data_IF_978869284465
#
_entry.id   IF_978869284465
#
_cell.length_a   1.000
_cell.length_b   1.000
_cell.length_c   1.000
_cell.angle_alpha   90.00
_cell.angle_beta   90.00
_cell.angle_gamma   90.00
#
_symmetry.space_group_name_H-M   'P 1'
#
loop_
_entity.id
_entity.type
_entity.pdbx_description
1 polymer ?
#
# COMPACT_ATOMS: atom_id res chain seq x y z
N UNK A 1 8.08 -0.71 1.67
CA UNK A 1 8.49 -0.74 0.62
C UNK A 1 8.45 -1.74 -0.42
N UNK A 2 7.82 -1.94 -1.19
CA UNK A 2 7.88 -3.35 -2.57
C UNK A 2 7.15 -2.80 -3.59
N UNK A 3 7.51 -2.06 -4.50
CA UNK A 3 7.87 -1.69 -6.00
C UNK A 3 8.30 -2.73 -6.15
N UNK A 4 9.56 -3.37 -5.31
CA UNK A 4 9.78 -5.10 -5.97
C UNK A 4 8.84 -6.08 -6.73
N UNK A 5 7.82 -6.81 -5.44
CA UNK A 5 6.71 -7.42 -5.83
C UNK A 5 5.99 -6.95 -6.70
N UNK A 6 5.43 -5.96 -6.05
CA UNK A 6 4.40 -5.08 -7.40
C UNK A 6 4.99 -4.86 -8.69
N UNK A 7 6.11 -5.03 -9.57
CA UNK A 7 6.09 -4.48 -10.44
C UNK A 7 6.87 -6.18 -10.87
N UNK A 8 6.93 -7.02 -10.12
CA UNK A 8 7.33 -8.45 -10.01
C UNK A 8 6.09 -9.21 -10.76
N UNK A 9 4.86 -8.78 -9.76
CA UNK A 9 3.74 -9.38 -10.76
C UNK A 9 3.41 -8.67 -12.28
N UNK A 10 3.71 -7.36 -12.32
CA UNK A 10 3.35 -6.80 -13.35
C UNK A 10 4.20 -7.48 -14.79
N UNK A 11 5.45 -7.42 -14.55
CA UNK A 11 6.51 -8.29 -15.13
C UNK A 11 6.67 -9.92 -15.51
N UNK A 12 5.59 -10.50 -14.66
CA UNK A 12 5.32 -11.70 -14.81
C UNK A 12 4.23 -12.52 -16.11
N UNK A 13 3.45 -11.08 -16.13
CA UNK A 13 2.22 -11.03 -17.09
C UNK A 13 3.23 -10.93 -18.69
N UNK A 14 2.13 -11.26 -19.39
CA UNK A 14 2.55 -11.44 -20.93
C UNK A 14 3.29 -10.47 -21.75
N UNK A 15 4.29 -10.25 -22.52
CA UNK A 15 4.98 -9.05 -22.90
C UNK A 15 4.40 -7.49 -23.48
N UNK A 16 3.26 -8.67 -23.84
CA UNK A 16 1.84 -7.64 -24.90
C UNK A 16 1.45 -6.38 -23.86
N UNK A 17 1.20 -6.55 -22.22
CA UNK A 17 0.18 -6.02 -21.62
C UNK A 17 1.41 -5.10 -20.80
N UNK A 18 2.73 -5.28 -20.55
CA UNK A 18 3.46 -5.18 -19.68
C UNK A 18 3.61 -3.17 -19.45
N UNK A 19 3.58 -2.74 -20.62
CA UNK A 19 3.79 -1.40 -21.02
C UNK A 19 2.69 -0.64 -20.70
N UNK A 20 1.04 -1.35 -20.43
CA UNK A 20 0.28 -0.91 -20.09
C UNK A 20 -0.31 -0.81 -18.76
N UNK A 21 0.27 -1.95 -18.01
CA UNK A 21 0.28 -2.43 -16.82
C UNK A 21 1.15 -1.58 -15.61
N UNK A 22 2.20 -1.09 -16.81
CA UNK A 22 3.11 -0.12 -15.78
C UNK A 22 3.19 0.91 -15.63
N UNK A 23 2.29 1.53 -16.79
CA UNK A 23 1.33 2.67 -16.67
C UNK A 23 0.58 2.72 -16.04
N UNK A 24 -0.90 1.94 -16.09
CA UNK A 24 -1.36 1.72 -14.77
C UNK A 24 -1.22 1.71 -13.29
N UNK A 25 -0.33 1.07 -13.17
CA UNK A 25 0.27 1.04 -11.66
C UNK A 25 1.12 2.69 -11.58
N UNK A 26 1.62 3.28 -12.59
CA UNK A 26 2.08 4.56 -11.67
C UNK A 26 0.75 5.72 -12.07
N UNK A 27 -0.16 5.38 -12.90
CA UNK A 27 -1.05 6.11 -12.37
C UNK A 27 -1.72 6.04 -11.25
N UNK A 28 -1.47 4.69 -10.97
CA UNK A 28 -2.39 4.35 -9.69
C UNK A 28 -1.87 5.26 -8.25
N UNK A 29 -0.12 5.18 -8.40
CA UNK A 29 0.05 5.72 -7.31
C UNK A 29 0.20 7.29 -7.33
N UNK A 30 0.21 8.04 -8.56
CA UNK A 30 -0.13 9.37 -8.47
C UNK A 30 -1.79 9.65 -7.75
N UNK A 31 -2.73 8.95 -8.46
CA UNK A 31 -4.06 9.24 -7.67
C UNK A 31 -3.78 9.08 -6.59
N UNK A 32 -3.55 8.06 -6.11
CA UNK A 32 -3.55 7.85 -4.77
C UNK A 32 -2.52 8.91 -3.97
N UNK A 33 -1.77 9.59 -4.38
CA UNK A 33 -0.59 10.37 -3.77
C UNK A 33 -1.63 11.94 -4.21
N UNK A 34 -2.46 12.15 -4.86
CA UNK A 34 -3.34 13.41 -5.59
C UNK A 34 -4.47 13.23 -4.35
N UNK A 35 -4.57 12.03 -4.13
CA UNK A 35 -5.96 12.13 -3.08
C UNK A 35 -5.15 12.31 -1.43
N UNK A 36 -4.10 11.80 -1.03
CA UNK A 36 -3.86 12.11 0.17
C UNK A 36 -2.81 13.16 0.45
N UNK A 37 -2.92 13.94 -0.91
CA UNK A 37 -2.38 14.96 -0.91
C UNK A 37 -3.15 15.94 0.08
N UNK A 38 -4.98 16.00 -0.77
CA UNK A 38 -5.81 17.18 -0.82
C UNK A 38 -6.29 16.58 0.58
N UNK A 39 -6.61 15.66 0.91
CA UNK A 39 -7.11 14.84 1.98
C UNK A 39 -6.06 15.65 3.37
N UNK A 40 -4.79 15.85 3.24
CA UNK A 40 -3.99 16.10 4.70
C UNK A 40 -3.69 17.57 4.56
N UNK A 41 -4.18 18.33 3.81
CA UNK A 41 -4.47 19.64 4.54
C UNK A 41 -5.90 19.77 5.31
N UNK A 42 -7.02 19.43 5.06
CA UNK A 42 -8.01 19.23 5.90
C UNK A 42 -7.52 18.51 6.96
N UNK A 43 -7.35 17.51 7.05
CA UNK A 43 -6.62 17.05 8.23
C UNK A 43 -6.06 17.45 9.40
N UNK A 44 -4.96 18.19 8.92
CA UNK A 44 -4.02 19.12 9.33
C UNK A 44 -4.93 20.06 9.98
N UNK A 45 -5.19 21.18 9.21
CA UNK A 45 -6.68 22.25 9.41
C UNK A 45 -7.11 21.87 10.88
N UNK A 46 -7.58 20.71 10.92
CA UNK A 46 -8.88 20.64 11.98
C UNK A 46 -8.11 19.63 13.35
N UNK A 47 -7.22 18.90 12.92
CA UNK A 47 -6.08 18.26 14.07
C UNK A 47 -5.02 18.38 13.79
N UNK A 48 -4.27 18.75 13.42
CA UNK A 48 -2.75 19.31 13.01
C UNK A 48 -2.07 17.80 13.16
N UNK A 49 -1.31 17.69 13.50
CA UNK A 49 0.07 17.05 13.24
C UNK A 49 -0.33 15.29 13.86
N UNK A 50 -0.57 15.07 15.13
CA UNK A 50 -1.18 13.99 15.30
C UNK A 50 -2.27 13.67 14.49
N UNK A 51 -2.89 14.12 13.69
CA UNK A 51 -4.23 13.41 13.14
C UNK A 51 -3.95 13.04 12.08
N UNK A 52 -2.71 13.46 10.93
CA UNK A 52 -2.06 13.25 10.23
C UNK A 52 -1.15 11.72 10.26
N UNK A 53 -0.85 11.11 11.51
CA UNK A 53 -0.15 10.75 11.96
C UNK A 53 -1.46 8.97 12.35
N UNK A 54 -2.50 9.43 12.70
CA UNK A 54 -3.22 8.30 12.85
C UNK A 54 -3.89 8.15 11.39
N UNK A 55 -4.57 9.31 10.59
CA UNK A 55 -4.95 8.78 9.29
C UNK A 55 -4.02 8.35 8.22
N UNK A 56 -2.64 8.29 8.48
CA UNK A 56 -1.28 7.91 7.83
C UNK A 56 -1.07 6.66 7.89
N UNK A 57 -1.16 6.48 9.50
CA UNK A 57 -1.07 4.67 10.06
C UNK A 57 -2.09 3.72 9.65
N UNK A 58 -3.03 4.49 9.35
CA UNK A 58 -4.29 3.27 9.15
C UNK A 58 -4.72 2.48 8.56
N UNK A 59 -4.06 2.69 7.07
CA UNK A 59 -3.95 1.68 6.20
C UNK A 59 -2.87 0.67 6.58
N UNK A 60 -1.56 0.75 6.57
CA UNK A 60 -0.47 -0.13 7.21
C UNK A 60 -1.09 -0.69 8.50
N UNK A 61 -1.67 -0.21 9.45
CA UNK A 61 -1.84 -1.22 10.38
C UNK A 61 -3.14 -1.93 10.19
N UNK A 62 -4.06 -1.78 9.40
CA UNK A 62 -5.04 -2.86 8.81
C UNK A 62 -4.43 -4.02 7.90
N UNK A 63 -3.24 -3.85 7.11
CA UNK A 63 -2.47 -4.42 6.24
C UNK A 63 -1.84 -5.79 7.63
N UNK A 64 -1.42 -5.09 8.53
CA UNK A 64 -0.40 -5.83 9.57
C UNK A 64 -1.52 -6.35 10.52
N UNK A 65 -2.66 -5.86 11.28
CA UNK A 65 -3.58 -6.29 11.43
C UNK A 65 -4.23 -7.90 10.85
N UNK A 66 -4.24 -7.27 9.56
CA UNK A 66 -4.68 -8.81 8.86
C UNK A 66 -3.52 -9.38 8.37
N UNK A 67 -1.80 -9.78 8.41
CA UNK A 67 -0.97 -10.21 8.16
C UNK A 67 -0.82 -11.14 9.65
N UNK A 68 -0.70 -10.51 10.39
CA UNK A 68 -1.16 -10.78 11.99
C UNK A 68 -2.16 -12.10 12.00
N UNK A 69 -3.04 -11.90 11.68
CA UNK A 69 -4.46 -12.75 11.56
C UNK A 69 -4.42 -13.99 10.31
N UNK A 70 -3.51 -13.68 9.49
CA UNK A 70 -3.01 -14.78 8.48
C UNK A 70 -2.11 -15.82 8.90
N UNK A 71 -0.83 -15.31 9.57
CA UNK A 71 -0.13 -16.08 10.27
C UNK A 71 -0.83 -17.11 11.02
N UNK A 72 -0.75 -18.70 10.36
CA UNK A 72 -0.92 -19.72 10.96
C UNK A 72 -0.46 -20.13 12.47
N UNK A 73 -0.49 -20.72 13.83
CA UNK A 73 0.53 -20.78 14.55
C UNK A 73 1.15 -22.14 14.37
N UNK A 74 1.30 -23.14 12.96
CA UNK A 74 1.66 -24.00 12.97
C UNK A 74 3.33 -23.74 11.97
N UNK A 75 3.52 -23.01 11.87
CA UNK A 75 5.10 -23.32 11.33
C UNK A 75 7.01 -23.70 12.46
N UNK A 76 6.49 -24.21 13.91
CA UNK A 76 7.59 -24.60 14.57
C UNK A 76 7.59 -25.66 14.87
N UNK A 77 6.29 -26.80 14.59
CA UNK A 77 6.63 -28.12 15.10
C UNK A 77 7.20 -29.31 13.67
N UNK A 78 8.35 -29.09 13.04
CA UNK A 78 8.69 -29.92 12.04
C UNK A 78 10.13 -29.11 11.69
N UNK A 79 10.84 -29.50 13.20
CA UNK A 79 12.48 -29.41 12.68
C UNK A 79 12.80 -30.74 12.85
#
# INVERSE_FOLDING_TARGET
>A
MNMVLGQRAVYALDGKSRSRLNALYMTSIFIGGAFGSSVASAVYEHGGWLWIVIVGSAFPLLALLRFLSVSPKGSLATA
#
